data_IF_324025384230
#
_entry.id   IF_324025384230
#
_cell.length_a   1.000
_cell.length_b   1.000
_cell.length_c   1.000
_cell.angle_alpha   90.00
_cell.angle_beta   90.00
_cell.angle_gamma   90.00
#
_symmetry.space_group_name_H-M   'P 1'
#
loop_
_entity.id
_entity.type
_entity.pdbx_description
1 polymer ?
#
# COMPACT_ATOMS: atom_id res chain seq x y z
N UNK A 1 -15.71 9.71 9.75
CA UNK A 1 -16.34 10.30 8.40
C UNK A 1 -14.79 10.13 7.90
N UNK A 2 -14.73 8.75 7.14
CA UNK A 2 -13.74 8.92 5.79
C UNK A 2 -14.29 9.12 4.52
N UNK A 3 -12.82 10.44 3.87
CA UNK A 3 -13.17 11.05 3.02
C UNK A 3 -13.29 10.15 1.94
N UNK A 4 -14.58 10.67 0.83
CA UNK A 4 -15.29 9.84 -0.25
C UNK A 4 -13.90 9.76 -1.61
N UNK A 5 -12.72 9.32 -1.32
CA UNK A 5 -11.55 10.09 -2.00
C UNK A 5 -10.71 8.58 -2.54
N UNK A 6 -11.86 7.31 -1.95
CA UNK A 6 -11.31 5.83 -1.99
C UNK A 6 -11.95 5.33 -3.23
N UNK A 7 -11.23 5.62 -4.43
CA UNK A 7 -12.21 4.36 -5.38
C UNK A 7 -11.74 3.07 -5.93
N UNK A 8 -12.29 1.89 -5.42
CA UNK A 8 -12.26 0.68 -5.60
C UNK A 8 -12.09 0.46 -7.34
N UNK A 9 -10.51 0.48 -7.61
CA UNK A 9 -10.42 0.09 -9.29
C UNK A 9 -10.45 -1.62 -9.17
N UNK A 10 -10.90 -2.62 -9.73
CA UNK A 10 -10.87 -3.66 -10.31
C UNK A 10 -10.14 -3.78 -11.71
N UNK A 11 -8.99 -4.25 -11.58
CA UNK A 11 -8.52 -4.53 -12.87
C UNK A 11 -7.88 -5.74 -12.35
N UNK A 12 -7.39 -7.18 -12.87
CA UNK A 12 -7.29 -8.68 -13.07
C UNK A 12 -7.66 -9.27 -11.96
N UNK A 13 -8.87 -8.79 -11.45
CA UNK A 13 -9.18 -9.59 -9.74
C UNK A 13 -8.49 -9.79 -9.08
N UNK A 14 -7.96 -8.32 -9.02
CA UNK A 14 -6.90 -7.88 -7.27
C UNK A 14 -7.79 -6.18 -7.04
N UNK A 15 -8.23 -6.50 -5.99
CA UNK A 15 -8.46 -4.89 -5.51
C UNK A 15 -7.50 -3.69 -5.25
N UNK A 16 -7.54 -3.09 -6.18
CA UNK A 16 -6.31 -1.09 -5.95
C UNK A 16 -7.04 -0.28 -5.20
N UNK A 17 -6.84 0.17 -4.43
CA UNK A 17 -7.45 1.55 -3.74
C UNK A 17 -6.24 2.57 -4.63
N UNK A 18 -7.22 3.37 -4.74
CA UNK A 18 -6.71 4.54 -5.39
C UNK A 18 -6.95 5.74 -4.62
N UNK A 19 -6.38 6.78 -4.40
CA UNK A 19 -6.39 8.28 -4.21
C UNK A 19 -6.37 9.22 -5.41
N UNK A 20 -7.30 9.92 -5.78
CA UNK A 20 -6.95 11.02 -6.82
C UNK A 20 -6.37 10.38 -8.22
N UNK A 21 -6.83 9.38 -8.53
CA UNK A 21 -6.22 8.60 -9.87
C UNK A 21 -5.13 7.86 -9.47
N UNK A 22 -4.17 8.20 -8.22
CA UNK A 22 -2.86 7.52 -7.83
C UNK A 22 -2.75 6.15 -7.44
N UNK A 23 -2.51 5.11 -7.44
CA UNK A 23 -2.85 3.84 -6.90
C UNK A 23 -1.14 4.10 -5.48
N UNK A 24 -1.66 4.01 -4.80
CA UNK A 24 -0.34 3.99 -3.62
C UNK A 24 -0.35 2.35 -2.97
N UNK A 25 -1.35 1.71 -2.44
CA UNK A 25 -1.38 0.09 -2.11
C UNK A 25 -2.19 -1.00 -3.28
N UNK A 26 -1.63 -1.82 -3.20
CA UNK A 26 -2.63 -2.98 -3.81
C UNK A 26 -2.57 -4.53 -3.10
N UNK A 27 -3.65 -5.12 -3.29
CA UNK A 27 -3.98 -6.57 -2.51
C UNK A 27 -3.73 -7.28 -3.48
N UNK A 28 -2.82 -7.94 -3.57
CA UNK A 28 -2.85 -9.62 -4.04
C UNK A 28 -3.20 -10.55 -3.44
N UNK A 29 -4.10 -11.45 -4.08
CA UNK A 29 -4.59 -12.75 -3.28
C UNK A 29 -4.39 -14.18 -3.74
N UNK A 30 -3.53 -14.71 -2.75
CA UNK A 30 -3.32 -16.10 -3.60
C UNK A 30 -3.74 -17.11 -2.34
N UNK A 31 -3.71 -18.54 -2.48
CA UNK A 31 -4.21 -19.67 -2.06
C UNK A 31 -3.94 -19.66 -0.74
N UNK A 32 -2.77 -19.62 -0.07
CA UNK A 32 -2.18 -19.68 1.03
C UNK A 32 -2.16 -17.99 1.54
N UNK A 33 -1.99 -16.87 1.31
CA UNK A 33 -1.80 -15.80 2.16
C UNK A 33 -2.12 -14.61 1.07
N UNK A 34 -2.45 -12.89 1.14
CA UNK A 34 -2.59 -11.92 0.87
C UNK A 34 -1.04 -11.59 1.04
N UNK A 35 -0.89 -10.67 0.13
CA UNK A 35 0.30 -9.50 -0.03
C UNK A 35 -0.29 -8.44 0.03
N UNK A 36 -0.27 -7.06 0.78
CA UNK A 36 -0.45 -5.96 0.72
C UNK A 36 0.83 -5.27 0.70
N UNK A 37 0.59 -5.05 -1.07
CA UNK A 37 1.75 -4.08 -1.62
C UNK A 37 1.80 -2.67 -1.92
N UNK A 38 2.86 -2.16 -2.03
CA UNK A 38 3.19 -0.92 -2.12
C UNK A 38 3.95 -0.82 -3.15
N UNK A 39 3.26 0.09 -3.54
CA UNK A 39 4.39 1.17 -5.16
C UNK A 39 5.60 1.72 -4.84
N UNK A 40 5.77 2.58 -3.74
CA UNK A 40 6.95 3.40 -3.66
C UNK A 40 7.37 2.09 -2.37
N UNK A 41 7.31 1.32 -2.16
CA UNK A 41 7.34 0.66 -0.58
C UNK A 41 8.60 0.62 -0.19
N UNK A 42 9.74 0.51 -0.87
CA UNK A 42 11.48 0.77 -0.53
C UNK A 42 11.65 2.36 0.27
N UNK A 43 10.65 3.36 -0.11
CA UNK A 43 10.56 4.76 0.40
C UNK A 43 10.32 4.82 1.46
N UNK A 44 9.03 3.74 2.06
CA UNK A 44 8.65 3.80 3.51
C UNK A 44 9.17 3.40 4.39
N UNK A 45 9.19 4.00 5.78
CA UNK A 45 9.63 3.69 7.00
C UNK A 45 8.87 2.29 7.27
N UNK A 46 9.68 1.60 7.59
CA UNK A 46 9.59 0.50 8.38
C UNK A 46 10.10 0.18 9.65
N UNK A 47 9.83 0.36 10.70
CA UNK A 47 10.52 0.35 12.16
C UNK A 47 9.88 -1.30 12.93
N UNK A 48 9.05 -1.83 12.67
CA UNK A 48 8.10 -2.57 13.13
C UNK A 48 8.84 -4.15 11.77
N UNK A 49 9.70 -3.76 10.43
CA UNK A 49 10.33 -4.64 9.88
C UNK A 49 9.35 -5.34 9.14
N UNK A 50 7.97 -5.00 8.64
CA UNK A 50 7.21 -6.23 8.17
C UNK A 50 7.15 -5.68 6.37
N UNK A 51 7.67 -5.05 5.68
CA UNK A 51 8.40 -5.04 4.21
C UNK A 51 8.90 -6.05 3.87
N UNK A 52 8.50 -6.58 3.38
CA UNK A 52 9.33 -7.69 2.57
C UNK A 52 9.55 -7.68 0.61
N UNK A 53 10.17 -8.29 0.09
CA UNK A 53 10.32 -8.18 -0.92
C UNK A 53 11.97 -7.51 -1.83
N UNK A 54 12.30 -7.97 -2.68
CA UNK A 54 13.50 -7.42 -3.34
C UNK A 54 12.97 -6.73 -5.32
N UNK A 55 11.69 -6.14 -4.99
CA UNK A 55 11.52 -5.60 -5.89
C UNK A 55 12.39 -4.08 -6.81
N UNK A 56 12.56 -3.50 -7.42
CA UNK A 56 13.31 -2.41 -7.29
C UNK A 56 12.53 -0.98 -6.95
N UNK A 57 11.34 -0.81 -6.68
CA UNK A 57 10.49 -0.12 -5.84
C UNK A 57 9.58 -0.34 -4.80
N UNK A 58 8.86 -1.31 -5.44
CA UNK A 58 8.35 -1.84 -4.25
C UNK A 58 7.98 -2.83 -3.13
N UNK A 59 7.58 -2.95 -2.33
CA UNK A 59 7.50 -4.04 -0.83
C UNK A 59 6.12 -4.10 -0.35
N UNK A 60 5.76 -5.04 -0.38
CA UNK A 60 4.84 -5.88 0.77
C UNK A 60 5.01 -6.22 1.66
N UNK A 61 3.32 -6.03 2.51
CA UNK A 61 3.58 -6.97 4.04
C UNK A 61 2.33 -7.89 3.53
N UNK A 62 3.37 -8.96 4.02
CA UNK A 62 2.81 -11.08 3.93
C UNK A 62 1.76 -10.78 5.08
N UNK A 63 0.67 -11.66 4.51
CA UNK A 63 -0.51 -11.27 5.40
C UNK A 63 -1.15 -13.27 5.41
N UNK A 64 -1.63 -14.00 6.36
CA UNK A 64 -1.53 -15.01 6.46
C UNK A 64 -1.92 -15.46 7.34
N UNK A 65 -3.46 -16.31 7.70
CA UNK A 65 -4.12 -16.54 8.65
C UNK A 65 -3.39 -17.47 9.45
N UNK A 66 -2.05 -18.15 9.26
CA UNK A 66 -1.27 -18.62 10.16
C UNK A 66 -0.17 -17.71 10.98
N UNK A 67 -0.58 -16.59 10.82
CA UNK A 67 0.60 -15.54 11.36
C UNK A 67 -0.23 -14.05 11.86
N UNK A 68 -0.23 -13.89 12.70
CA UNK A 68 -0.63 -12.23 13.14
C UNK A 68 0.10 -11.22 12.70
N UNK A 69 -0.34 -10.27 12.29
CA UNK A 69 0.21 -9.21 12.06
C UNK A 69 0.16 -8.16 12.69
N UNK A 70 1.10 -6.88 13.23
CA UNK A 70 0.17 -6.04 13.82
C UNK A 70 -0.05 -5.40 13.08
N UNK A 71 -1.57 -4.86 13.49
CA UNK A 71 -2.74 -4.29 12.77
C UNK A 71 -1.86 -2.33 13.14
N UNK A 72 -1.68 -1.88 14.28
CA UNK A 72 -1.31 -0.50 14.14
C UNK A 72 0.52 -0.45 13.30
N UNK A 73 1.01 -0.94 13.39
CA UNK A 73 2.39 -1.45 12.36
C UNK A 73 1.69 -1.38 10.82
N UNK A 74 1.00 -2.05 10.51
CA UNK A 74 0.31 -2.51 9.12
C UNK A 74 -0.53 -0.69 8.64
N UNK A 75 -0.82 -0.46 9.87
CA UNK A 75 -1.74 1.24 9.40
C UNK A 75 -1.37 2.20 9.67
N UNK A 76 0.46 1.87 10.31
CA UNK A 76 1.41 3.22 9.99
C UNK A 76 2.01 3.07 8.77
N UNK A 77 2.12 1.98 8.16
CA UNK A 77 2.90 1.71 6.47
C UNK A 77 1.61 2.22 5.49
N UNK A 78 0.47 2.20 5.65
CA UNK A 78 -0.92 2.21 4.69
C UNK A 78 -1.42 4.08 4.98
N UNK A 79 -0.92 4.47 5.99
CA UNK A 79 -0.52 6.14 6.18
C UNK A 79 0.21 6.44 5.68
N UNK A 80 1.83 6.25 5.47
CA UNK A 80 2.78 6.29 5.29
C UNK A 80 2.86 6.52 3.71
N UNK A 81 2.36 5.29 3.08
CA UNK A 81 2.35 5.01 1.54
C UNK A 81 1.07 6.64 0.82
N UNK A 82 0.20 6.66 1.61
CA UNK A 82 -0.88 7.90 1.57
C UNK A 82 -0.65 8.94 1.22
N UNK A 83 0.60 9.62 2.69
CA UNK A 83 0.97 10.96 2.54
C UNK A 83 2.03 10.47 1.44
N UNK A 84 2.58 9.78 1.26
CA UNK A 84 4.00 9.94 0.47
C UNK A 84 3.19 10.00 -1.21
N UNK A 85 2.15 9.42 -1.75
CA UNK A 85 1.47 9.54 -3.20
C UNK A 85 0.76 11.16 -2.67
N UNK A 86 0.61 11.46 -1.89
CA UNK A 86 -0.10 12.72 -1.95
C UNK A 86 1.29 14.27 -1.78
N UNK A 87 2.25 13.87 -1.46
CA UNK A 87 3.00 14.37 -1.42
C UNK A 87 3.80 14.50 -3.35
N UNK A 88 4.15 13.38 -3.44
CA UNK A 88 4.12 13.45 -5.35
C UNK A 88 3.23 13.89 -5.88
N UNK A 89 2.45 13.70 -5.81
CA UNK A 89 1.06 14.66 -6.45
C UNK A 89 0.61 16.01 -6.71
N UNK A 90 1.15 16.27 -5.26
CA UNK A 90 1.37 18.52 -4.99
C UNK A 90 2.61 18.63 -6.13
N UNK A 91 3.66 18.13 -5.87
CA UNK A 91 4.82 18.19 -6.39
C UNK A 91 4.68 18.51 -8.41
N UNK A 92 3.74 17.42 -8.99
CA UNK A 92 3.33 17.39 -9.95
C UNK A 92 2.59 18.58 -10.47
N UNK A 93 1.65 18.77 -9.83
CA UNK A 93 0.68 20.25 -10.23
C UNK A 93 1.38 21.73 -10.25
N UNK A 94 2.25 21.50 -9.23
CA UNK A 94 3.24 23.06 -9.13
C UNK A 94 4.22 23.36 -10.20
N UNK A 95 4.32 22.75 -11.14
CA UNK A 95 4.92 22.88 -12.67
C UNK A 95 4.41 23.26 -13.64
#
# INVERSE_FOLDING_TARGET
>A
MCGDDVTEVLHDNQPTTCVNKAAFAYVDVFKAHVNLGFFHGVELPDPDGLLVGTGKFMRHVKLSPKFSVDEDALLKLVRASYEDIRQRLEAEHGS
#
